data_IF_330084930993
#
_entry.id   IF_330084930993
#
_cell.length_a   1.000
_cell.length_b   1.000
_cell.length_c   1.000
_cell.angle_alpha   90.00
_cell.angle_beta   90.00
_cell.angle_gamma   90.00
#
_symmetry.space_group_name_H-M   'P 1'
#
loop_
_entity.id
_entity.type
_entity.pdbx_description
1 polymer ?
#
# COMPACT_ATOMS: atom_id res chain seq x y z
N UNK A 1 4.06 -4.07 -7.35
CA UNK A 1 4.55 -5.52 -5.93
C UNK A 1 4.90 -4.63 -5.27
N UNK A 2 4.44 -5.26 -4.02
CA UNK A 2 4.58 -4.68 -2.55
C UNK A 2 5.43 -5.81 -2.15
N UNK A 3 6.06 -5.05 -1.36
CA UNK A 3 7.77 -6.09 -0.61
C UNK A 3 7.30 -5.75 0.67
N UNK A 4 8.49 -6.13 1.44
CA UNK A 4 8.81 -6.55 3.00
C UNK A 4 7.47 -6.70 3.88
N UNK A 5 6.60 -7.20 3.23
CA UNK A 5 5.91 -8.05 4.17
C UNK A 5 5.96 -9.35 4.80
N UNK A 6 6.39 -9.70 6.56
CA UNK A 6 7.06 -10.79 6.60
C UNK A 6 6.13 -12.19 6.82
N UNK A 7 6.47 -13.15 6.41
CA UNK A 7 5.71 -14.46 6.38
C UNK A 7 4.44 -14.84 7.72
N UNK A 8 4.80 -14.18 8.49
CA UNK A 8 3.94 -13.87 9.85
C UNK A 8 3.05 -12.99 9.53
N UNK A 9 2.62 -12.06 8.71
CA UNK A 9 1.42 -11.27 8.31
C UNK A 9 0.48 -12.04 8.06
N UNK A 10 -0.62 -11.76 8.38
CA UNK A 10 -2.27 -12.71 7.40
C UNK A 10 -2.11 -11.80 6.46
N UNK A 11 -1.92 -11.96 5.06
CA UNK A 11 -2.42 -11.28 4.07
C UNK A 11 -3.36 -12.21 3.11
N UNK A 12 -4.02 -11.49 2.89
CA UNK A 12 -5.03 -12.38 1.66
C UNK A 12 -5.41 -11.94 0.60
N UNK A 13 -6.07 -12.80 -0.39
CA UNK A 13 -6.06 -11.91 -1.68
C UNK A 13 -7.59 -10.94 -2.03
N UNK A 14 -7.89 -10.16 -2.58
CA UNK A 14 -9.02 -8.84 -2.11
C UNK A 14 -8.54 -8.02 -0.70
N UNK A 15 -7.58 -8.55 -0.11
CA UNK A 15 -7.33 -7.22 0.74
C UNK A 15 -6.88 -5.47 0.64
N UNK A 16 -7.55 -4.60 1.07
CA UNK A 16 -7.35 -3.42 0.61
C UNK A 16 -5.99 -2.75 1.23
N UNK A 17 -5.11 -2.25 0.30
CA UNK A 17 -3.61 -1.20 0.19
C UNK A 17 -4.06 0.06 0.23
N UNK A 18 -3.65 0.82 1.60
CA UNK A 18 -3.62 2.30 1.33
C UNK A 18 -2.45 2.64 1.78
N UNK A 19 -2.09 4.21 1.85
CA UNK A 19 -1.30 4.99 2.56
C UNK A 19 -0.91 4.83 3.66
N UNK A 20 0.40 4.30 4.37
CA UNK A 20 0.05 4.32 6.08
C UNK A 20 0.71 5.92 6.68
N UNK A 21 0.54 6.69 5.97
CA UNK A 21 1.35 8.47 6.49
C UNK A 21 2.71 8.26 7.14
N UNK A 22 3.18 7.15 7.34
CA UNK A 22 4.69 7.25 7.55
C UNK A 22 5.27 7.55 6.63
N UNK A 23 6.93 8.28 7.68
CA UNK A 23 7.57 9.17 6.89
C UNK A 23 7.27 10.44 6.24
N UNK A 24 5.76 10.91 6.28
CA UNK A 24 5.82 12.28 5.89
C UNK A 24 6.02 12.36 4.29
N UNK A 25 5.42 11.65 3.68
CA UNK A 25 5.79 11.55 2.03
C UNK A 25 4.91 11.73 1.41
N UNK A 26 3.41 11.11 2.08
CA UNK A 26 2.41 10.87 1.42
C UNK A 26 1.10 11.07 2.72
N UNK A 27 0.23 11.45 2.67
CA UNK A 27 -0.89 11.15 3.54
C UNK A 27 -1.39 9.99 3.78
N UNK A 28 -2.05 9.64 5.02
CA UNK A 28 -2.66 8.63 5.81
C UNK A 28 -4.13 8.48 4.86
N UNK A 29 -4.05 7.11 4.43
CA UNK A 29 -5.90 6.49 3.79
C UNK A 29 -5.99 6.71 2.38
N UNK A 30 -4.92 7.09 1.65
CA UNK A 30 -5.03 7.10 0.65
C UNK A 30 -5.37 5.75 -0.06
N UNK A 31 -6.39 5.57 -0.91
CA UNK A 31 -6.79 4.22 -1.64
C UNK A 31 -5.70 3.54 -2.49
N UNK A 32 -4.65 2.51 -2.69
CA UNK A 32 -4.20 2.50 -4.09
C UNK A 32 -4.63 0.86 -4.67
N UNK A 33 -5.07 0.16 -4.38
CA UNK A 33 -5.37 -0.95 -4.65
C UNK A 33 -5.96 -2.36 -3.79
N UNK A 34 -5.81 -3.41 -4.22
CA UNK A 34 -6.01 -4.92 -3.86
C UNK A 34 -5.28 -5.77 -3.53
N UNK A 35 -4.52 -6.47 -3.04
CA UNK A 35 -4.00 -7.98 -3.59
C UNK A 35 -4.77 -8.69 -4.38
N UNK A 36 -4.09 -8.59 -5.50
CA UNK A 36 -4.51 -9.67 -6.66
C UNK A 36 -3.99 -11.40 -6.65
N UNK A 37 -2.49 -11.03 -5.71
CA UNK A 37 -1.80 -12.44 -5.88
C UNK A 37 -0.84 -12.39 -4.91
N UNK A 38 -0.45 -13.71 -4.24
CA UNK A 38 0.28 -13.60 -3.39
C UNK A 38 1.20 -15.11 -3.17
N UNK A 39 2.73 -14.74 -4.17
CA UNK A 39 3.90 -15.86 -4.40
C UNK A 39 4.19 -16.04 -3.07
N UNK A 40 3.74 -17.25 -2.42
CA UNK A 40 4.25 -18.06 -1.35
C UNK A 40 5.42 -18.63 -1.68
N UNK A 41 6.43 -18.17 -2.15
CA UNK A 41 7.95 -18.50 -2.39
C UNK A 41 8.21 -19.36 -0.58
N UNK A 42 8.56 -20.91 -1.06
CA UNK A 42 9.41 -21.62 0.02
C UNK A 42 10.39 -21.07 0.25
N UNK A 43 11.39 -20.39 -0.38
CA UNK A 43 12.85 -19.74 -0.05
C UNK A 43 12.41 -17.67 0.68
N UNK A 44 12.58 -17.69 1.24
CA UNK A 44 12.81 -16.30 1.67
C UNK A 44 11.98 -15.52 2.89
N UNK A 45 12.50 -14.70 3.81
CA UNK A 45 11.80 -14.22 5.04
C UNK A 45 10.41 -13.54 4.51
N UNK A 46 10.07 -13.03 3.26
CA UNK A 46 8.92 -12.46 2.90
C UNK A 46 8.36 -12.92 1.74
N UNK A 47 6.85 -12.17 1.92
CA UNK A 47 5.76 -12.57 1.18
C UNK A 47 6.16 -11.08 -0.20
N UNK A 48 5.76 -12.28 -1.24
CA UNK A 48 6.09 -11.27 -3.03
C UNK A 48 4.46 -11.05 -3.09
N UNK A 49 4.10 -9.49 -3.18
CA UNK A 49 2.65 -9.25 -3.26
C UNK A 49 2.62 -8.84 -4.28
N UNK A 50 1.45 -8.90 -4.98
CA UNK A 50 0.65 -8.21 -6.20
C UNK A 50 -0.29 -7.46 -5.89
N UNK A 51 -0.04 -6.28 -6.20
CA UNK A 51 -1.71 -5.28 -5.87
C UNK A 51 -2.19 -4.83 -7.27
N UNK A 52 -3.25 -5.20 -7.26
CA UNK A 52 -3.70 -4.45 -8.83
C UNK A 52 -4.71 -2.76 -8.34
N UNK A 53 -3.91 -2.00 -9.29
CA UNK A 53 -4.65 -0.94 -8.71
C UNK A 53 -6.46 -0.89 -8.94
N UNK A 54 -6.45 0.21 -8.02
CA UNK A 54 -8.38 0.36 -7.76
C UNK A 54 -8.60 1.14 -8.97
N UNK A 55 -7.86 2.21 -9.69
CA UNK A 55 -7.89 3.18 -10.77
C UNK A 55 -7.52 2.48 -12.05
N UNK A 56 -8.48 2.83 -13.02
CA UNK A 56 -7.72 2.36 -14.43
C UNK A 56 -7.28 3.37 -14.82
N UNK A 57 -5.70 3.23 -14.98
CA UNK A 57 -5.26 4.96 -15.48
C UNK A 57 -5.37 5.01 -16.99
N UNK A 58 -6.23 4.30 -18.33
CA UNK A 58 -6.50 4.96 -19.17
C UNK A 58 -7.57 5.63 -19.21
N UNK A 59 -8.31 5.47 -18.38
CA UNK A 59 -9.52 6.41 -18.09
C UNK A 59 -9.53 7.62 -17.29
N UNK A 60 -8.03 8.41 -17.06
CA UNK A 60 -7.98 9.54 -16.28
C UNK A 60 -8.21 10.85 -17.39
N UNK A 61 -9.37 11.82 -16.26
CA UNK A 61 -9.41 13.12 -16.74
C UNK A 61 -8.87 13.98 -15.68
N UNK A 62 -9.00 13.84 -14.70
CA UNK A 62 -8.72 14.88 -13.80
C UNK A 62 -7.50 14.19 -12.68
N UNK A 63 -6.68 15.02 -12.15
CA UNK A 63 -5.85 14.69 -10.85
C UNK A 63 -5.52 15.95 -9.88
N UNK A 64 -5.33 15.12 -8.44
CA UNK A 64 -5.36 16.34 -7.72
C UNK A 64 -3.66 16.27 -6.91
N UNK A 65 -2.79 17.04 -7.40
CA UNK A 65 -2.15 16.60 -6.38
C UNK A 65 -1.76 17.61 -4.93
N UNK A 66 -1.52 16.48 -3.93
CA UNK A 66 -1.75 16.38 -2.79
C UNK A 66 -0.23 17.07 -2.43
N UNK A 67 0.11 18.38 -1.61
CA UNK A 67 1.41 19.05 -1.32
C UNK A 67 2.04 19.24 -0.06
N UNK A 68 1.03 18.51 0.55
CA UNK A 68 1.16 18.49 2.37
C UNK A 68 0.73 16.79 2.54
N UNK A 69 1.34 16.24 3.44
CA UNK A 69 1.17 15.01 4.27
C UNK A 69 0.94 15.43 5.31
N UNK A 70 -0.21 16.09 5.80
CA UNK A 70 -1.16 16.35 7.00
C UNK A 70 -0.63 15.47 7.82
N UNK A 71 0.87 14.82 8.55
CA UNK A 71 0.73 13.65 9.50
C UNK A 71 2.21 14.24 10.54
N UNK A 72 1.74 15.12 11.35
CA UNK A 72 2.68 15.41 12.74
C UNK A 72 2.51 13.80 13.31
N UNK A 73 3.06 13.18 13.72
CA UNK A 73 2.78 11.89 14.59
C UNK A 73 2.93 13.09 15.73
N UNK A 74 1.91 13.32 16.70
CA UNK A 74 1.66 14.01 17.76
C UNK A 74 1.53 12.40 18.58
N UNK A 75 2.30 11.50 18.27
CA UNK A 75 2.60 10.32 19.67
C UNK A 75 3.48 9.59 19.99
N UNK A 76 4.40 10.38 20.13
CA UNK A 76 5.67 10.45 20.83
C UNK A 76 5.15 10.73 22.70
N UNK A 77 4.73 9.57 23.04
CA UNK A 77 4.72 9.42 24.44
C UNK A 77 4.86 8.17 25.32
#
# INVERSE_FOLDING_TARGET
ILKYIAKTQDVREGDVIITSGMGGVFPKGIMIGRVSRIDRLESGLFWKIYVAPVIDFSKLEEVSVLTSADGEDEDSK
#
